data_IF_714269041997
#
_entry.id   IF_714269041997
#
_cell.length_a   1.000
_cell.length_b   1.000
_cell.length_c   1.000
_cell.angle_alpha   90.00
_cell.angle_beta   90.00
_cell.angle_gamma   90.00
#
_symmetry.space_group_name_H-M   'P 1'
#
loop_
_entity.id
_entity.type
_entity.pdbx_description
1 polymer ?
#
# COMPACT_ATOMS: atom_id res chain seq x y z
N UNK A 1 14.21 6.47 14.85
CA UNK A 1 12.72 6.63 15.55
C UNK A 1 12.70 5.05 16.21
N UNK A 2 11.67 5.43 17.24
CA UNK A 2 11.52 4.92 18.15
C UNK A 2 10.17 3.55 17.39
N UNK A 3 10.67 1.80 17.66
CA UNK A 3 9.51 1.01 17.32
C UNK A 3 8.38 1.18 17.34
N UNK A 4 7.70 2.16 18.11
CA UNK A 4 6.57 2.25 18.60
C UNK A 4 5.91 3.52 17.42
N UNK A 5 7.05 4.26 16.93
CA UNK A 5 6.35 5.45 15.83
C UNK A 5 6.91 4.38 14.37
N UNK A 6 7.48 3.56 14.22
CA UNK A 6 7.70 2.83 13.10
C UNK A 6 6.06 1.75 12.70
N UNK A 7 5.49 0.72 13.95
CA UNK A 7 4.56 0.16 14.20
C UNK A 7 3.52 1.06 13.98
N UNK A 8 2.99 2.50 14.45
CA UNK A 8 2.23 2.96 14.09
C UNK A 8 1.74 3.53 12.60
N UNK A 9 2.79 4.28 12.14
CA UNK A 9 3.39 4.54 10.94
C UNK A 9 3.19 3.26 9.91
N UNK A 10 3.21 2.32 10.18
CA UNK A 10 3.62 0.90 8.67
C UNK A 10 1.68 0.65 9.53
N UNK A 11 1.08 0.82 10.37
CA UNK A 11 -0.20 -0.01 10.34
C UNK A 11 -0.97 1.35 9.28
N UNK A 12 -0.93 2.85 9.65
CA UNK A 12 -1.71 3.44 8.89
C UNK A 12 -1.60 3.07 7.33
N UNK A 13 -0.18 2.81 7.26
CA UNK A 13 -0.36 2.53 5.56
C UNK A 13 -0.82 1.33 4.94
N UNK A 14 -0.68 0.11 5.91
CA UNK A 14 -2.12 -0.62 5.88
C UNK A 14 -3.11 -0.80 5.63
N UNK A 15 -3.74 0.44 6.30
CA UNK A 15 -5.30 1.05 6.79
C UNK A 15 -5.30 2.05 5.29
N UNK A 16 -4.29 2.87 4.83
CA UNK A 16 -4.59 3.70 3.84
C UNK A 16 -4.79 2.83 2.54
N UNK A 17 -3.58 1.52 2.67
CA UNK A 17 -3.74 0.74 1.02
C UNK A 17 -5.02 -0.22 1.21
N UNK A 18 -5.75 -0.57 2.46
CA UNK A 18 -6.60 -1.18 2.09
C UNK A 18 -8.20 -0.17 1.33
N UNK A 19 -7.91 0.90 2.25
CA UNK A 19 -9.34 2.18 1.77
C UNK A 19 -8.89 2.66 0.26
N UNK A 20 -7.88 2.27 -0.05
CA UNK A 20 -7.72 3.12 -1.37
C UNK A 20 -7.98 1.79 -2.65
N UNK A 21 -7.16 0.68 -2.12
CA UNK A 21 -8.27 -0.71 -2.88
C UNK A 21 -9.73 -1.08 -2.95
N UNK A 22 -10.38 -0.18 -1.87
CA UNK A 22 -11.49 -0.50 -2.08
C UNK A 22 -12.38 1.04 -2.38
N UNK A 23 -11.76 1.89 -2.84
CA UNK A 23 -12.08 3.17 -3.42
C UNK A 23 -11.87 2.80 -4.56
N UNK A 24 -10.83 2.57 -5.35
CA UNK A 24 -10.88 1.70 -6.21
C UNK A 24 -11.95 1.02 -7.55
N UNK A 25 -12.60 -0.30 -6.59
CA UNK A 25 -13.52 -0.55 -6.81
C UNK A 25 -14.56 -0.26 -6.74
N UNK A 26 -15.18 0.87 -5.97
CA UNK A 26 -16.50 1.22 -5.78
C UNK A 26 -16.67 2.43 -7.18
N UNK A 27 -15.62 2.87 -7.74
CA UNK A 27 -15.27 3.99 -8.67
C UNK A 27 -15.33 3.49 -10.31
N UNK A 28 -14.96 1.96 -9.92
CA UNK A 28 -14.53 1.21 -11.12
C UNK A 28 -15.11 -0.51 -11.53
N UNK A 29 -16.75 -0.19 -10.56
CA UNK A 29 -16.67 -1.74 -11.07
C UNK A 29 -17.43 -2.28 -12.11
N UNK A 30 -17.20 -1.59 -13.44
CA UNK A 30 -16.97 -2.24 -14.85
C UNK A 30 -16.00 -2.71 -14.77
N UNK A 31 -14.59 -2.47 -13.95
CA UNK A 31 -13.55 -3.28 -14.84
C UNK A 31 -13.10 -4.27 -13.87
N UNK A 32 -13.50 -5.16 -14.24
CA UNK A 32 -14.00 -6.80 -13.21
C UNK A 32 -12.56 -7.67 -13.34
N UNK A 33 -11.73 -7.17 -14.09
CA UNK A 33 -10.37 -7.49 -13.90
C UNK A 33 -9.89 -7.13 -12.78
N UNK A 34 -9.72 -5.48 -12.93
CA UNK A 34 -9.23 -4.99 -11.48
C UNK A 34 -10.46 -5.37 -10.21
N UNK A 35 -11.69 -5.41 -10.13
CA UNK A 35 -12.45 -5.90 -9.07
C UNK A 35 -11.98 -7.30 -8.28
N UNK A 36 -11.85 -8.37 -9.43
CA UNK A 36 -11.53 -9.73 -8.70
C UNK A 36 -10.10 -9.51 -8.06
N UNK A 37 -9.34 -8.87 -8.90
CA UNK A 37 -7.64 -8.67 -8.29
C UNK A 37 -7.63 -7.85 -7.05
N UNK A 38 -7.97 -6.85 -7.13
CA UNK A 38 -8.18 -6.27 -5.73
C UNK A 38 -8.59 -6.45 -4.53
N UNK A 39 -10.17 -7.20 -4.70
CA UNK A 39 -10.49 -7.45 -3.50
C UNK A 39 -9.89 -8.18 -2.66
N UNK A 40 -8.79 -9.61 -3.25
CA UNK A 40 -7.81 -10.20 -2.33
C UNK A 40 -6.99 -9.66 -1.74
N UNK A 41 -6.83 -8.37 -2.01
CA UNK A 41 -5.61 -7.12 -1.44
C UNK A 41 -5.95 -6.38 -0.63
N UNK A 42 -7.54 -5.99 -0.20
CA UNK A 42 -8.14 -5.60 0.60
C UNK A 42 -8.03 -6.16 2.02
N UNK A 43 -8.46 -7.81 1.90
CA UNK A 43 -8.51 -8.55 2.80
C UNK A 43 -7.04 -8.58 3.19
N UNK A 44 -5.91 -8.63 2.36
CA UNK A 44 -4.34 -9.04 2.68
C UNK A 44 -3.98 -7.56 3.72
N UNK A 45 -4.12 -6.82 3.26
CA UNK A 45 -3.82 -4.96 3.51
C UNK A 45 -4.42 -5.08 5.00
N UNK A 46 -5.64 -5.42 5.64
CA UNK A 46 -6.58 -5.05 6.18
C UNK A 46 -5.90 -6.23 7.26
N UNK A 47 -5.34 -7.70 7.22
CA UNK A 47 -4.82 -8.39 8.09
C UNK A 47 -3.69 -7.75 8.32
N UNK A 48 -2.76 -6.93 7.45
CA UNK A 48 -1.43 -6.43 8.52
C UNK A 48 -1.48 -5.48 9.05
N UNK A 49 -2.60 -4.67 8.70
CA UNK A 49 -3.18 -3.94 10.04
C UNK A 49 -3.09 -5.02 11.11
N UNK A 50 -3.99 -5.98 10.84
CA UNK A 50 -4.20 -6.72 12.43
C UNK A 50 -2.72 -7.43 12.77
N UNK A 51 -1.98 -7.04 12.15
CA UNK A 51 -0.85 -8.38 12.42
C UNK A 51 0.08 -6.89 13.06
N UNK A 52 0.03 -5.37 12.59
CA UNK A 52 0.85 -4.61 12.85
C UNK A 52 0.04 -4.24 14.71
N UNK A 53 -1.15 -4.27 14.63
CA UNK A 53 -1.80 -3.91 15.82
C UNK A 53 -1.49 -5.01 16.72
N UNK A 54 -1.45 -6.25 16.14
CA UNK A 54 -0.99 -7.28 17.29
C UNK A 54 0.11 -7.36 18.04
N UNK A 55 1.11 -6.98 17.28
CA UNK A 55 2.58 -6.62 17.67
C UNK A 55 2.71 -5.45 18.34
N UNK A 56 2.40 -4.74 18.35
CA UNK A 56 2.36 -3.38 19.14
C UNK A 56 1.19 -4.07 21.11
N UNK A 57 0.30 -4.20 20.52
CA UNK A 57 -0.39 -4.94 21.81
C UNK A 57 1.01 -5.95 22.48
N UNK A 58 1.41 -6.96 22.11
CA UNK A 58 2.11 -8.07 22.30
C UNK A 58 3.58 -7.05 23.30
N UNK A 59 4.18 -6.15 22.77
CA UNK A 59 5.26 -5.07 23.10
C UNK A 59 4.74 -3.98 24.37
N UNK A 60 3.10 -4.38 24.70
CA UNK A 60 2.80 -2.78 25.36
C UNK A 60 2.69 -1.85 24.91
N UNK A 61 3.13 -1.56 23.57
CA UNK A 61 3.30 -0.16 22.66
C UNK A 61 1.51 -0.62 21.97
N UNK A 62 1.74 0.94 21.90
CA UNK A 62 -0.05 1.56 21.56
C UNK A 62 0.08 2.45 20.26
N UNK A 63 -0.78 1.84 19.39
CA UNK A 63 -1.46 2.84 18.30
C UNK A 63 -1.17 4.56 18.43
N UNK A 64 -0.09 4.57 18.27
CA UNK A 64 -0.18 6.27 18.12
C UNK A 64 -1.01 7.37 17.35
N UNK A 65 -0.96 8.28 17.30
CA UNK A 65 -1.67 9.33 16.25
C UNK A 65 -0.84 9.34 14.92
N UNK A 66 -2.08 9.40 14.12
CA UNK A 66 -1.30 9.37 12.78
C UNK A 66 -0.58 10.68 11.58
N UNK A 67 0.62 10.10 11.38
CA UNK A 67 1.51 11.13 11.26
C UNK A 67 1.56 11.44 9.58
N UNK A 68 1.62 12.67 9.34
CA UNK A 68 1.80 13.19 8.05
C UNK A 68 2.62 12.36 7.21
N UNK A 69 1.89 12.13 6.07
CA UNK A 69 3.08 11.16 5.35
C UNK A 69 3.26 12.11 3.78
N UNK A 70 4.44 12.76 4.20
CA UNK A 70 4.99 13.79 2.85
C UNK A 70 5.92 13.06 1.54
N UNK A 71 5.81 12.40 1.23
CA UNK A 71 5.60 11.20 0.26
C UNK A 71 4.92 11.13 -0.41
N UNK A 72 3.53 10.01 -0.07
CA UNK A 72 2.55 10.58 -0.19
C UNK A 72 1.53 11.30 -0.86
N UNK A 73 1.63 12.44 -0.01
CA UNK A 73 1.08 13.63 -0.02
C UNK A 73 1.69 14.61 -1.70
N UNK A 74 3.00 14.32 -2.05
CA UNK A 74 3.85 14.94 -3.00
C UNK A 74 3.60 14.15 -4.06
N UNK A 75 2.97 12.62 -4.07
CA UNK A 75 2.29 12.00 -5.03
C UNK A 75 0.93 12.33 -5.67
N UNK A 76 0.39 12.46 -4.87
CA UNK A 76 -0.98 13.08 -4.65
C UNK A 76 -1.47 14.17 -5.62
N UNK A 77 -0.20 15.36 -5.54
CA UNK A 77 -0.76 16.42 -6.47
C UNK A 77 -0.15 16.56 -7.55
N UNK A 78 0.38 15.10 -8.02
CA UNK A 78 0.93 14.79 -9.14
C UNK A 78 -0.27 14.21 -10.22
N UNK A 79 -1.34 13.97 -9.35
CA UNK A 79 -2.61 12.95 -10.08
C UNK A 79 -3.86 14.26 -10.82
N UNK A 80 -3.67 13.66 -12.26
CA UNK A 80 -4.47 14.76 -12.51
C UNK A 80 -6.03 14.48 -12.16
N UNK A 81 -6.53 16.24 -11.91
CA UNK A 81 -8.06 16.50 -11.17
C UNK A 81 -8.56 17.06 -11.75
N UNK A 82 -9.05 16.36 -13.12
CA UNK A 82 -9.54 16.83 -14.47
C UNK A 82 -9.99 16.28 -15.43
N UNK A 83 -9.99 16.26 -16.59
CA UNK A 83 -10.31 15.65 -17.99
C UNK A 83 -10.18 14.17 -18.07
N UNK A 84 -9.29 13.58 -18.99
CA UNK A 84 -10.43 12.06 -19.29
C UNK A 84 -10.12 10.75 -18.14
N UNK A 85 -11.38 10.44 -17.85
CA UNK A 85 -11.68 9.67 -16.09
C UNK A 85 -10.45 8.43 -16.25
N UNK A 86 -10.11 7.81 -17.54
CA UNK A 86 -9.37 6.84 -18.27
C UNK A 86 -8.00 7.30 -17.62
N UNK A 87 -7.37 8.53 -18.20
CA UNK A 87 -6.14 8.90 -17.60
C UNK A 87 -6.22 9.22 -16.24
N UNK A 88 -7.32 9.48 -15.27
CA UNK A 88 -7.18 10.16 -13.93
C UNK A 88 -7.13 8.60 -13.07
N UNK A 89 -7.49 7.64 -13.82
CA UNK A 89 -7.67 5.81 -13.26
C UNK A 89 -6.16 5.71 -13.36
N UNK A 90 -5.50 5.89 -14.11
CA UNK A 90 -4.16 5.16 -14.98
C UNK A 90 -3.00 5.75 -13.61
N UNK A 91 -3.50 7.28 -13.52
CA UNK A 91 -2.53 7.95 -12.74
C UNK A 91 -3.19 7.69 -11.32
N UNK A 92 -4.09 6.96 -10.82
CA UNK A 92 -4.29 6.82 -9.28
C UNK A 92 -3.41 5.08 -9.22
N UNK A 93 -3.40 4.69 -10.62
CA UNK A 93 -3.02 2.67 -10.81
C UNK A 93 -1.52 3.46 -10.04
N UNK A 94 -0.88 4.04 -11.05
CA UNK A 94 0.69 4.21 -11.12
C UNK A 94 1.06 4.64 -9.43
N UNK A 95 0.30 5.53 -9.17
CA UNK A 95 0.32 6.30 -7.58
C UNK A 95 0.61 5.39 -6.51
N UNK A 96 -0.28 4.26 -6.31
CA UNK A 96 -0.41 3.35 -6.02
C UNK A 96 0.98 1.78 -5.30
N UNK A 97 1.55 1.84 -7.77
CA UNK A 97 2.46 1.25 -7.49
C UNK A 97 3.37 2.00 -6.89
N UNK A 98 3.65 3.59 -7.18
CA UNK A 98 5.14 4.17 -6.53
C UNK A 98 4.70 4.27 -4.77
N UNK A 99 3.90 3.83 -4.39
CA UNK A 99 3.44 3.94 -3.01
C UNK A 99 4.09 2.52 -3.17
N UNK A 100 3.42 1.58 -2.94
CA UNK A 100 4.04 0.12 -2.63
C UNK A 100 5.58 -0.02 -3.14
N UNK A 101 6.08 0.39 -3.76
CA UNK A 101 7.28 -0.06 -4.28
C UNK A 101 8.30 0.79 -3.18
N UNK A 102 8.04 2.01 -2.74
CA UNK A 102 8.39 2.89 -1.70
C UNK A 102 8.43 2.07 0.21
N UNK A 103 7.16 1.23 0.07
CA UNK A 103 6.93 0.74 1.04
C UNK A 103 7.75 -0.73 1.35
N UNK A 104 7.74 -1.15 0.46
CA UNK A 104 9.25 -1.97 -0.24
C UNK A 104 10.21 -2.39 0.09
N UNK A 105 10.98 -0.88 -0.06
CA UNK A 105 11.73 -0.47 0.30
C UNK A 105 12.04 0.15 1.57
N UNK A 106 11.12 0.91 2.49
CA UNK A 106 11.36 0.69 3.50
C UNK A 106 11.56 -0.43 4.62
N UNK A 107 10.77 -1.23 3.94
CA UNK A 107 10.51 -2.86 4.64
C UNK A 107 12.12 -3.37 4.74
N UNK A 108 12.44 -3.46 3.15
CA UNK A 108 13.60 -4.14 2.85
C UNK A 108 14.83 -3.18 4.28
N UNK A 109 14.69 -1.98 3.83
CA UNK A 109 15.81 -1.37 5.27
C UNK A 109 15.75 -1.45 6.57
N UNK A 110 14.01 -2.00 7.08
CA UNK A 110 13.55 -2.22 8.56
C UNK A 110 14.16 -4.14 8.45
N UNK A 111 13.90 -4.28 7.60
CA UNK A 111 14.97 -6.08 7.80
C UNK A 111 15.81 -6.30 7.73
N UNK A 112 16.77 -5.27 7.38
CA UNK A 112 18.41 -5.08 7.20
C UNK A 112 18.91 -4.32 8.73
N UNK A 113 17.99 -3.40 9.04
CA UNK A 113 19.04 -2.73 10.15
C UNK A 113 18.43 -2.58 11.51
N UNK A 114 17.02 -3.23 11.79
CA UNK A 114 16.74 -3.36 13.12
C UNK A 114 17.45 -4.25 13.88
N UNK A 115 17.93 -4.12 15.04
CA UNK A 115 18.40 -5.06 15.96
C UNK A 115 17.91 -5.96 16.67
N UNK A 116 16.47 -6.25 16.31
CA UNK A 116 15.90 -7.36 16.71
C UNK A 116 15.59 -8.50 15.76
N UNK A 117 16.35 -9.28 16.14
CA UNK A 117 16.09 -10.31 14.89
C UNK A 117 14.54 -10.80 14.63
N UNK A 118 13.69 -11.13 15.30
CA UNK A 118 12.27 -11.38 15.24
C UNK A 118 11.69 -9.99 14.26
N UNK A 119 11.87 -8.82 14.71
CA UNK A 119 11.34 -7.99 13.93
C UNK A 119 12.18 -8.19 12.49
N UNK A 120 13.40 -7.91 12.20
CA UNK A 120 13.68 -8.02 10.74
C UNK A 120 12.83 -9.41 9.76
N UNK A 121 12.70 -10.37 10.85
CA UNK A 121 11.81 -11.62 10.02
C UNK A 121 10.41 -10.66 9.39
N UNK A 122 9.78 -10.15 10.48
CA UNK A 122 8.64 -9.67 10.34
C UNK A 122 8.63 -8.93 9.00
N UNK A 123 9.46 -7.65 9.20
CA UNK A 123 9.49 -6.81 7.94
C UNK A 123 9.98 -7.67 6.28
N UNK A 124 10.71 -8.39 6.60
CA UNK A 124 11.31 -9.57 5.43
C UNK A 124 10.19 -9.77 4.89
N UNK A 125 9.04 -9.89 5.45
CA UNK A 125 7.67 -10.71 4.67
C UNK A 125 6.72 -9.86 4.38
N UNK A 126 7.13 -8.68 4.91
CA UNK A 126 5.78 -7.39 4.62
C UNK A 126 6.90 -6.84 3.49
N UNK A 127 7.85 -6.77 3.37
CA UNK A 127 8.38 -6.27 1.95
C UNK A 127 8.47 -7.48 1.11
N UNK A 128 8.77 -8.78 0.89
CA UNK A 128 7.99 -9.50 -0.40
C UNK A 128 6.32 -9.42 -0.41
N UNK A 129 5.41 -8.94 0.45
CA UNK A 129 4.14 -8.72 0.03
C UNK A 129 3.87 -7.80 -0.80
N UNK A 130 4.98 -6.54 -0.16
CA UNK A 130 4.61 -5.08 -0.81
C UNK A 130 5.42 -4.92 -2.57
N UNK A 131 6.04 -6.42 -2.21
CA UNK A 131 7.52 -6.52 -4.09
C UNK A 131 5.50 -6.82 -4.80
N UNK A 132 5.23 -8.02 -4.63
CA UNK A 132 4.07 -8.35 -4.88
C UNK A 132 2.94 -7.45 -5.27
N UNK A 133 2.05 -7.08 -4.19
CA UNK A 133 1.46 -5.84 -4.68
C UNK A 133 2.26 -4.65 -5.57
N UNK A 134 2.80 -4.29 -5.60
CA UNK A 134 3.72 -3.47 -7.20
C UNK A 134 3.52 -3.87 -8.06
N UNK A 135 3.77 -5.18 -8.57
CA UNK A 135 4.05 -5.73 -9.35
C UNK A 135 2.40 -6.05 -9.81
N UNK A 136 1.46 -6.42 -8.89
CA UNK A 136 0.13 -6.42 -9.37
C UNK A 136 -0.22 -5.15 -9.75
N UNK A 137 -0.34 -3.99 -9.40
CA UNK A 137 -0.46 -2.30 -9.73
C UNK A 137 -0.14 -2.64 -11.17
N UNK A 138 1.36 -2.75 -10.97
CA UNK A 138 1.91 -2.25 -12.83
C UNK A 138 1.10 -3.04 -13.90
N UNK A 139 0.90 -4.37 -13.39
CA UNK A 139 0.57 -5.24 -14.75
C UNK A 139 -1.41 -4.89 -14.80
N UNK A 140 -2.04 -4.45 -13.78
CA UNK A 140 -3.52 -3.86 -14.08
C UNK A 140 -3.27 -2.89 -14.92
N UNK A 141 -2.26 -2.30 -14.62
CA UNK A 141 -1.94 -0.39 -15.26
C UNK A 141 -1.88 -0.91 -16.70
N UNK A 142 -1.06 -1.43 -16.90
CA UNK A 142 -0.61 -1.99 -18.13
C UNK A 142 -1.63 -2.96 -19.18
N UNK A 143 -2.40 -3.98 -18.59
CA UNK A 143 -3.71 -4.14 -19.18
C UNK A 143 -4.42 -3.31 -19.82
N UNK A 144 -4.73 -2.17 -18.69
CA UNK A 144 -5.98 -1.27 -18.77
C UNK A 144 -5.47 0.26 -20.09
N UNK A 145 -4.42 0.16 -19.76
CA UNK A 145 -3.48 1.34 -21.00
C UNK A 145 -3.44 0.39 -22.86
N UNK A 146 -3.53 -0.75 -22.53
CA UNK A 146 -3.20 -1.96 -23.40
C UNK A 146 -5.10 -1.67 -24.15
N UNK A 147 -5.65 -2.09 -23.40
CA UNK A 147 -7.88 -1.86 -23.28
C UNK A 147 -8.15 -0.41 -24.18
N UNK A 148 -7.32 1.15 -23.67
CA UNK A 148 -7.54 2.31 -24.28
C UNK A 148 -7.02 2.07 -25.26
N UNK A 149 -5.95 1.87 -26.10
CA UNK A 149 -5.49 1.65 -27.47
C UNK A 149 -6.13 0.90 -28.12
N UNK A 150 -7.16 0.21 -28.05
CA UNK A 150 -7.80 -0.62 -28.80
C UNK A 150 -9.38 0.26 -29.11
#
# INVERSE_FOLDING_TARGET
MQLEEILTDHAYCEQKAATTCITLITKNPEKELLVEQLSPIVTEEWGHFRLVLAELKKRNLKLGVQRKDVYVNKLLEFQKKGGNPMERFLDHMLTMALIEARSCERFKRLSEGLDDGYMRKFYRKFMESEAGHYTLFVNLSEYYIDKKNV
#
